data_IF_586929669936
#
_entry.id   IF_586929669936
#
_cell.length_a   1.000
_cell.length_b   1.000
_cell.length_c   1.000
_cell.angle_alpha   90.00
_cell.angle_beta   90.00
_cell.angle_gamma   90.00
#
_symmetry.space_group_name_H-M   'P 1'
#
loop_
_entity.id
_entity.type
_entity.pdbx_description
1 polymer ?
#
# COMPACT_ATOMS: atom_id res chain seq x y z
N UNK A 1 -14.85 7.18 -6.96
CA UNK A 1 -13.98 6.23 -7.14
C UNK A 1 -13.36 5.72 -5.65
N UNK A 2 -13.04 4.60 -5.51
CA UNK A 2 -13.07 4.38 -3.79
C UNK A 2 -11.54 4.25 -3.51
N UNK A 3 -11.36 4.70 -2.60
CA UNK A 3 -9.75 4.81 -1.59
C UNK A 3 -9.60 4.52 -0.57
N UNK A 4 -8.99 3.17 -0.24
CA UNK A 4 -8.57 2.89 1.25
C UNK A 4 -7.43 3.37 1.52
N UNK A 5 -7.96 4.09 3.40
CA UNK A 5 -6.34 3.78 4.18
C UNK A 5 -6.53 5.76 4.00
N UNK A 6 -7.54 6.24 3.53
CA UNK A 6 -8.02 7.92 2.82
C UNK A 6 -7.80 8.92 4.06
N UNK A 7 -7.45 8.62 5.46
CA UNK A 7 -7.61 9.81 6.37
C UNK A 7 -5.93 10.14 6.71
N UNK A 8 -5.06 9.48 6.20
CA UNK A 8 -3.89 9.95 6.53
C UNK A 8 -2.34 9.48 5.55
N UNK A 9 -1.54 10.10 5.58
CA UNK A 9 -0.54 10.03 4.67
C UNK A 9 -0.65 9.67 3.64
N UNK A 10 -0.51 9.20 2.91
CA UNK A 10 -0.44 8.94 1.32
C UNK A 10 -2.04 8.96 0.27
N UNK A 11 -2.91 8.40 1.45
CA UNK A 11 -4.15 8.27 1.42
C UNK A 11 -5.03 9.72 1.84
N UNK A 12 -4.39 10.32 2.64
CA UNK A 12 -5.11 11.74 2.42
C UNK A 12 -4.51 12.70 1.14
N UNK A 13 -3.00 12.70 1.21
CA UNK A 13 -2.96 13.35 0.11
C UNK A 13 -3.61 12.48 -1.27
N UNK A 14 -3.31 11.69 -1.88
CA UNK A 14 -4.31 11.13 -3.21
C UNK A 14 -5.94 11.56 -3.33
N UNK A 15 -6.23 11.18 -1.85
CA UNK A 15 -7.71 11.87 -2.01
C UNK A 15 -8.15 13.47 -1.93
N UNK A 16 -7.10 14.49 -1.46
CA UNK A 16 -7.08 15.73 -2.07
C UNK A 16 -6.34 16.40 -3.35
N UNK A 17 -5.87 15.49 -3.89
CA UNK A 17 -5.06 15.66 -5.10
C UNK A 17 -6.43 15.28 -6.10
N UNK A 18 -7.08 13.88 -6.04
CA UNK A 18 -7.98 13.72 -7.14
C UNK A 18 -9.39 14.40 -6.81
N UNK A 19 -9.43 15.39 -5.57
CA UNK A 19 -10.90 15.82 -5.58
C UNK A 19 -10.65 17.26 -5.56
N UNK A 20 -9.29 18.02 -6.03
CA UNK A 20 -8.84 19.12 -6.58
C UNK A 20 -9.24 19.25 -8.27
N UNK A 21 -8.61 18.08 -8.86
CA UNK A 21 -9.47 17.58 -10.18
C UNK A 21 -10.46 17.18 -10.74
N UNK A 22 -11.21 17.40 -9.73
CA UNK A 22 -13.09 17.14 -10.10
C UNK A 22 -12.99 15.80 -9.81
N UNK A 23 -12.66 15.08 -9.08
CA UNK A 23 -12.55 13.83 -9.35
C UNK A 23 -13.61 13.20 -8.01
N UNK A 24 -14.78 12.88 -7.52
CA UNK A 24 -15.46 12.32 -6.41
C UNK A 24 -14.70 11.08 -5.94
N UNK A 25 -14.07 11.39 -5.06
CA UNK A 25 -13.66 9.93 -3.84
C UNK A 25 -14.43 9.83 -2.44
N UNK A 26 -14.84 8.27 -2.52
CA UNK A 26 -15.18 7.64 -1.28
C UNK A 26 -14.06 7.24 -0.70
N UNK A 27 -13.28 7.94 0.66
CA UNK A 27 -12.20 8.40 1.29
C UNK A 27 -12.79 7.21 2.48
N UNK A 28 -12.32 5.91 2.41
CA UNK A 28 -12.23 4.25 3.34
C UNK A 28 -11.18 4.89 4.49
N UNK A 29 -12.19 4.78 5.79
CA UNK A 29 -11.25 4.38 6.95
C UNK A 29 -12.19 4.27 8.06
N UNK A 30 -11.47 3.28 9.15
CA UNK A 30 -12.31 3.00 10.33
C UNK A 30 -13.08 3.70 10.65
N UNK A 31 -12.00 5.08 11.18
CA UNK A 31 -13.36 6.31 11.45
C UNK A 31 -14.41 6.64 10.74
N UNK A 32 -14.10 6.88 9.79
CA UNK A 32 -15.13 7.21 8.88
C UNK A 32 -14.42 8.72 8.32
N UNK A 33 -13.26 9.29 8.48
CA UNK A 33 -12.96 10.28 8.69
C UNK A 33 -11.58 10.58 7.68
N UNK A 34 -11.63 12.13 7.62
CA UNK A 34 -10.86 12.40 6.07
C UNK A 34 -10.06 13.43 7.04
N UNK A 35 -8.41 13.84 6.82
CA UNK A 35 -7.75 14.98 7.10
C UNK A 35 -8.17 16.12 6.57
N UNK A 36 -8.85 16.20 5.09
CA UNK A 36 -8.99 17.40 5.02
C UNK A 36 -10.53 17.48 4.20
N UNK A 37 -11.33 18.55 4.35
CA UNK A 37 -12.27 18.41 3.69
C UNK A 37 -12.12 19.02 2.48
N UNK A 38 -13.43 18.70 1.32
CA UNK A 38 -13.00 19.25 0.01
C UNK A 38 -15.05 18.38 -0.26
N UNK A 39 -15.87 19.32 -1.42
CA UNK A 39 -17.08 18.52 -1.47
C UNK A 39 -17.20 17.88 -2.49
N UNK A 40 -15.65 17.15 -2.97
CA UNK A 40 -15.39 15.93 -3.40
C UNK A 40 -14.81 14.51 -3.14
N UNK A 41 -14.93 14.75 -1.81
CA UNK A 41 -14.00 13.63 -1.46
C UNK A 41 -15.57 13.41 -0.04
N UNK A 42 -16.11 11.90 0.09
CA UNK A 42 -17.07 11.46 1.00
C UNK A 42 -16.14 10.99 1.53
N UNK A 43 -16.12 11.03 3.43
CA UNK A 43 -15.61 9.87 4.11
C UNK A 43 -16.74 8.77 4.43
N UNK A 44 -16.32 7.90 4.38
CA UNK A 44 -16.95 6.64 4.44
C UNK A 44 -15.76 5.49 6.03
N UNK A 45 -16.78 4.95 6.46
CA UNK A 45 -16.56 3.98 7.59
C UNK A 45 -16.19 2.71 6.89
N UNK A 46 -15.25 2.30 6.63
CA UNK A 46 -14.62 1.01 6.12
C UNK A 46 -13.42 0.57 6.86
N UNK A 47 -13.76 -0.79 6.97
CA UNK A 47 -12.37 -2.12 7.71
C UNK A 47 -12.29 -2.61 6.81
N UNK A 48 -11.13 -2.50 6.31
CA UNK A 48 -10.46 -3.31 4.71
C UNK A 48 -10.55 -4.99 5.71
N UNK A 49 -10.33 -5.16 6.84
CA UNK A 49 -10.69 -6.56 7.42
C UNK A 49 -12.04 -7.16 7.22
N UNK A 50 -12.70 -6.42 7.38
CA UNK A 50 -14.06 -6.52 7.11
C UNK A 50 -14.64 -6.61 6.15
N UNK A 51 -15.14 -7.77 5.03
CA UNK A 51 -15.16 -7.77 3.70
C UNK A 51 -17.14 -7.49 3.64
N UNK A 52 -17.89 -7.69 4.39
CA UNK A 52 -18.85 -7.21 4.36
C UNK A 52 -19.19 -5.54 4.14
N UNK A 53 -18.32 -5.09 5.27
CA UNK A 53 -18.05 -3.18 5.51
C UNK A 53 -17.76 -2.85 3.90
N UNK A 54 -16.67 -3.61 3.39
CA UNK A 54 -16.23 -3.10 2.69
C UNK A 54 -16.86 -3.15 1.01
N UNK A 55 -18.11 -4.54 0.67
CA UNK A 55 -19.10 -4.35 -0.23
C UNK A 55 -20.06 -3.09 0.17
N UNK A 56 -20.65 -3.59 1.32
CA UNK A 56 -21.41 -2.15 1.28
C UNK A 56 -21.44 -0.90 1.06
N UNK A 57 -19.98 -0.50 1.04
CA UNK A 57 -19.22 0.90 0.36
C UNK A 57 -19.41 0.57 -0.85
N UNK A 58 -18.97 -0.51 -1.78
CA UNK A 58 -19.15 -0.71 -2.88
C UNK A 58 -20.62 -0.20 -3.70
N UNK A 59 -21.12 -1.09 -2.81
CA UNK A 59 -22.72 -0.99 -3.13
C UNK A 59 -23.39 0.70 -3.14
N UNK A 60 -23.10 0.98 -1.76
CA UNK A 60 -23.27 2.53 -1.59
C UNK A 60 -22.79 3.31 -2.53
N UNK A 61 -21.93 3.49 -3.50
CA UNK A 61 -20.93 4.05 -4.35
C UNK A 61 -21.45 3.79 -5.51
N UNK A 62 -22.24 2.63 -5.84
CA UNK A 62 -23.02 2.50 -7.13
C UNK A 62 -24.64 2.69 -7.05
N UNK A 63 -25.05 2.56 -6.37
CA UNK A 63 -26.47 3.97 -5.85
C UNK A 63 -25.96 5.07 -6.16
N UNK A 64 -25.23 5.56 -5.65
CA UNK A 64 -25.13 7.25 -5.48
C UNK A 64 -24.66 7.74 -7.07
N UNK A 65 -23.81 7.14 -7.54
CA UNK A 65 -22.97 7.69 -8.86
C UNK A 65 -23.53 6.78 -9.77
N UNK A 66 -24.09 5.50 -10.04
CA UNK A 66 -24.48 4.68 -11.14
C UNK A 66 -22.77 3.76 -11.46
N UNK A 67 -22.11 4.12 -11.31
CA UNK A 67 -20.77 3.15 -11.54
C UNK A 67 -19.66 3.58 -10.80
N UNK A 68 -18.55 2.74 -10.57
CA UNK A 68 -17.31 2.85 -10.20
C UNK A 68 -16.51 2.63 -10.95
N UNK A 69 -15.20 4.18 -11.08
CA UNK A 69 -14.15 3.97 -12.13
C UNK A 69 -12.81 3.27 -11.97
N UNK A 70 -12.55 3.60 -10.29
CA UNK A 70 -11.43 3.25 -9.74
C UNK A 70 -11.55 2.58 -8.68
N UNK A 71 -10.48 1.43 -7.98
CA UNK A 71 -10.22 1.36 -6.53
C UNK A 71 -9.06 1.24 -6.51
N UNK A 72 -8.42 2.25 -4.94
CA UNK A 72 -7.15 2.53 -4.46
C UNK A 72 -6.85 1.45 -3.18
N UNK A 73 -6.12 0.63 -3.57
CA UNK A 73 -6.07 -0.22 -2.10
C UNK A 73 -4.45 0.13 -1.87
N UNK A 74 -4.73 1.31 -0.43
CA UNK A 74 -3.90 2.06 0.41
C UNK A 74 -3.54 2.19 1.65
N UNK A 75 -4.48 1.37 2.11
CA UNK A 75 -4.87 1.16 3.69
C UNK A 75 -3.52 -0.35 4.07
N UNK A 76 -2.91 -0.13 4.59
CA UNK A 76 -1.94 -1.18 5.09
C UNK A 76 -1.06 -0.47 6.48
N UNK A 77 -0.73 -1.29 7.19
CA UNK A 77 -0.08 -1.54 8.60
C UNK A 77 1.65 -2.16 8.22
N UNK A 78 2.52 -1.64 9.10
CA UNK A 78 3.72 -2.07 9.34
C UNK A 78 4.10 -2.63 10.89
N UNK A 79 4.85 -3.85 10.65
CA UNK A 79 5.48 -4.55 12.08
C UNK A 79 6.98 -4.64 11.58
N UNK A 80 7.24 -4.48 12.99
CA UNK A 80 8.99 -4.36 12.95
C UNK A 80 9.04 -5.30 14.18
N UNK A 81 10.30 -6.00 14.07
CA UNK A 81 10.75 -6.75 15.10
C UNK A 81 11.36 -8.04 14.31
N UNK A 82 12.29 -8.57 15.08
CA UNK A 82 13.01 -9.89 14.31
C UNK A 82 11.75 -11.25 14.44
N UNK A 83 12.04 -12.16 12.95
CA UNK A 83 11.49 -13.39 13.01
C UNK A 83 11.30 -14.13 14.41
N UNK A 84 12.40 -14.24 14.82
CA UNK A 84 12.64 -15.09 16.26
C UNK A 84 11.36 -14.90 17.18
N UNK A 85 10.34 -15.34 17.37
CA UNK A 85 9.69 -14.93 18.64
C UNK A 85 8.53 -14.16 17.99
N UNK A 86 8.42 -13.83 17.20
CA UNK A 86 7.28 -13.11 16.41
C UNK A 86 5.96 -14.42 16.60
N UNK A 87 5.09 -14.00 16.98
CA UNK A 87 3.86 -14.71 17.12
C UNK A 87 2.76 -15.06 16.05
N UNK A 88 2.04 -15.80 15.69
CA UNK A 88 1.25 -16.21 14.65
C UNK A 88 0.34 -15.60 14.56
N UNK A 89 0.14 -14.74 15.53
CA UNK A 89 -1.26 -13.67 15.25
C UNK A 89 -0.61 -12.15 14.95
N UNK A 90 0.32 -12.02 15.07
CA UNK A 90 1.15 -10.87 14.95
C UNK A 90 1.47 -10.90 13.42
N UNK A 91 2.06 -11.69 12.45
CA UNK A 91 2.16 -12.42 11.15
C UNK A 91 0.53 -12.67 10.84
N UNK A 92 -0.70 -13.28 11.10
CA UNK A 92 -1.59 -12.62 10.50
C UNK A 92 -2.32 -11.22 10.65
N UNK A 93 -2.19 -10.87 11.33
CA UNK A 93 -2.94 -9.05 11.45
C UNK A 93 -2.04 -8.59 10.59
N UNK A 94 -0.85 -8.42 10.09
CA UNK A 94 0.32 -8.10 9.27
C UNK A 94 -0.48 -8.37 7.71
N UNK A 95 -0.29 -9.78 7.13
CA UNK A 95 -1.27 -9.39 6.01
C UNK A 95 -2.55 -9.53 5.97
N UNK A 96 -3.38 -9.84 7.20
CA UNK A 96 -4.90 -9.20 7.10
C UNK A 96 -5.49 -8.09 6.44
N UNK A 97 -4.46 -6.56 7.10
CA UNK A 97 -4.91 -5.59 6.49
C UNK A 97 -4.22 -5.42 5.29
N UNK A 98 -2.82 -5.84 5.50
CA UNK A 98 -2.32 -5.55 4.01
C UNK A 98 -2.65 -6.26 2.60
N UNK A 99 -2.51 -7.80 2.71
CA UNK A 99 -2.83 -8.24 1.79
C UNK A 99 -4.54 -8.77 1.51
N UNK A 100 -5.06 -9.37 2.45
CA UNK A 100 -6.45 -9.69 2.74
C UNK A 100 -7.33 -8.46 2.07
N UNK A 101 -7.02 -7.43 2.97
CA UNK A 101 -7.84 -6.39 2.78
C UNK A 101 -7.67 -5.47 1.25
N UNK A 102 -7.02 -5.66 0.56
CA UNK A 102 -6.78 -4.64 -0.57
C UNK A 102 -7.19 -6.09 -1.16
N UNK A 103 -7.29 -7.38 -1.04
CA UNK A 103 -7.72 -8.92 -1.79
C UNK A 103 -9.58 -8.56 -1.85
N UNK A 104 -9.89 -8.50 -0.10
CA UNK A 104 -11.50 -8.18 -0.41
C UNK A 104 -12.02 -7.60 -1.24
N UNK A 105 -11.26 -5.69 -0.89
CA UNK A 105 -11.43 -4.91 -1.46
C UNK A 105 -11.61 -4.95 -3.07
N UNK A 106 -10.48 -5.32 -4.00
CA UNK A 106 -10.31 -5.79 -5.38
C UNK A 106 -12.01 -6.61 -5.55
N UNK A 107 -12.11 -7.65 -4.75
CA UNK A 107 -13.14 -8.70 -5.11
C UNK A 107 -14.34 -7.86 -5.09
N UNK A 108 -14.49 -7.49 -4.23
CA UNK A 108 -16.07 -6.19 -3.97
C UNK A 108 -16.30 -5.61 -5.32
N UNK A 109 -15.17 -4.97 -5.99
CA UNK A 109 -15.34 -3.81 -7.27
C UNK A 109 -14.94 -4.95 -8.40
N UNK A 110 -14.71 -5.72 -8.59
CA UNK A 110 -14.24 -6.81 -9.70
C UNK A 110 -15.78 -6.68 -10.58
N UNK A 111 -17.25 -7.09 -9.73
CA UNK A 111 -18.22 -7.36 -10.62
C UNK A 111 -18.79 -5.98 -10.85
N UNK A 112 -18.58 -5.21 -10.56
CA UNK A 112 -18.95 -4.09 -10.65
C UNK A 112 -18.26 -3.55 -12.14
N UNK A 113 -17.18 -3.53 -12.32
CA UNK A 113 -15.91 -3.37 -13.16
C UNK A 113 -16.44 -4.22 -14.84
N UNK A 114 -16.63 -5.53 -14.46
CA UNK A 114 -17.07 -6.53 -15.73
C UNK A 114 -18.14 -6.13 -15.97
N UNK A 115 -18.73 -5.38 -15.25
CA UNK A 115 -20.22 -5.09 -15.65
C UNK A 115 -20.39 -4.03 -16.28
N UNK A 116 -19.53 -3.17 -16.05
CA UNK A 116 -18.81 -1.73 -17.01
C UNK A 116 -18.53 -1.95 -17.95
N UNK A 117 -17.38 -3.03 -18.21
CA UNK A 117 -16.61 -3.11 -18.97
C UNK A 117 -15.04 -2.36 -19.10
N UNK A 118 -15.12 -1.61 -17.77
CA UNK A 118 -13.81 -0.55 -17.35
C UNK A 118 -13.93 -0.88 -15.75
N UNK A 119 -12.98 -0.64 -15.65
CA UNK A 119 -12.08 -0.17 -13.64
C UNK A 119 -10.52 0.04 -14.20
N UNK A 120 -10.34 0.37 -12.75
CA UNK A 120 -8.96 0.75 -12.86
C UNK A 120 -8.92 0.57 -11.16
N UNK A 121 -7.46 -0.06 -11.02
CA UNK A 121 -7.26 -1.30 -9.65
C UNK A 121 -5.87 -0.63 -9.59
N UNK A 122 -5.44 0.25 -8.49
CA UNK A 122 -4.33 0.64 -7.79
C UNK A 122 -4.31 -0.25 -6.54
N UNK A 123 -2.88 -0.89 -6.48
CA UNK A 123 -2.02 -1.13 -5.34
C UNK A 123 -0.82 -0.72 -4.80
N UNK A 124 -1.28 0.26 -3.67
CA UNK A 124 -0.70 0.79 -3.26
C UNK A 124 0.55 -0.22 -2.02
N UNK A 125 1.55 -0.52 -3.21
CA UNK A 125 2.51 -1.63 -2.25
C UNK A 125 3.93 -1.46 -1.76
N UNK A 126 4.99 -1.66 -2.01
CA UNK A 126 6.45 -0.93 -1.73
C UNK A 126 7.15 -1.51 -1.92
N UNK A 127 8.44 -0.63 -2.47
CA UNK A 127 9.52 -0.88 -2.69
C UNK A 127 10.57 -2.50 -2.03
N UNK A 128 10.05 -2.52 -0.44
CA UNK A 128 10.24 -3.52 -0.02
C UNK A 128 9.58 -4.85 -0.42
N UNK A 129 8.74 -4.73 -1.40
CA UNK A 129 8.05 -5.75 -2.19
C UNK A 129 9.16 -6.80 -3.01
N UNK A 130 10.09 -5.90 -3.31
CA UNK A 130 11.23 -6.61 -4.44
C UNK A 130 12.42 -6.33 -3.72
N UNK A 131 12.71 -5.96 -2.38
CA UNK A 131 13.72 -5.15 -1.42
C UNK A 131 13.49 -5.24 -0.50
N UNK A 132 14.48 -6.46 0.27
CA UNK A 132 13.65 -7.03 2.18
C UNK A 132 15.04 -6.68 2.91
N UNK A 133 14.74 -5.76 3.97
CA UNK A 133 15.39 -4.83 4.90
C UNK A 133 15.20 -5.79 5.98
N UNK A 134 16.08 -6.18 6.87
CA UNK A 134 15.86 -6.83 8.20
C UNK A 134 15.00 -6.63 9.36
N UNK A 135 14.20 -6.99 10.37
CA UNK A 135 13.18 -6.90 10.92
C UNK A 135 11.76 -6.63 10.57
N UNK A 136 11.99 -6.29 9.27
CA UNK A 136 10.62 -5.67 8.47
C UNK A 136 10.26 -7.14 7.22
N UNK A 137 10.54 -8.50 7.61
CA UNK A 137 9.98 -9.54 6.98
C UNK A 137 8.83 -9.88 6.58
N UNK A 138 8.18 -9.73 7.90
CA UNK A 138 6.64 -9.78 7.68
C UNK A 138 5.87 -8.67 6.72
N UNK A 139 6.25 -7.50 6.94
CA UNK A 139 5.72 -6.56 6.19
C UNK A 139 6.41 -6.76 4.48
N UNK A 140 7.79 -6.81 4.59
CA UNK A 140 7.87 -7.48 2.95
C UNK A 140 7.48 -8.41 2.55
N UNK A 141 7.12 -9.24 3.12
CA UNK A 141 6.58 -10.39 2.31
C UNK A 141 5.11 -10.15 2.08
N UNK A 142 3.92 -9.27 3.00
CA UNK A 142 3.05 -8.98 2.57
C UNK A 142 2.72 -7.89 1.49
N UNK A 143 3.68 -6.81 1.34
CA UNK A 143 4.04 -6.22 0.21
C UNK A 143 4.19 -7.10 -1.18
N UNK A 144 5.10 -8.16 -0.59
CA UNK A 144 5.47 -9.08 -2.50
C UNK A 144 4.33 -10.03 -2.31
N UNK A 145 3.61 -10.11 -1.67
CA UNK A 145 2.71 -10.76 -1.64
C UNK A 145 1.40 -9.80 -2.63
N UNK A 146 1.41 -8.69 -2.32
CA UNK A 146 0.22 -7.97 -3.19
C UNK A 146 0.63 -7.48 -4.47
N UNK A 147 1.86 -7.64 -4.63
CA UNK A 147 2.63 -6.92 -5.83
C UNK A 147 2.18 -8.19 -6.43
N UNK A 148 2.53 -9.65 -6.54
CA UNK A 148 2.14 -10.91 -7.32
C UNK A 148 1.29 -10.98 -7.60
N UNK A 149 -0.20 -10.91 -6.67
CA UNK A 149 -1.62 -10.49 -6.95
C UNK A 149 -1.69 -9.73 -7.77
N UNK A 150 -0.97 -8.61 -8.02
CA UNK A 150 -1.30 -7.32 -9.35
C UNK A 150 -1.32 -7.54 -10.24
N UNK A 151 0.25 -8.32 -10.12
CA UNK A 151 0.60 -8.53 -11.59
C UNK A 151 -0.33 -9.86 -12.09
N UNK A 152 -0.55 -10.79 -11.43
CA UNK A 152 -1.51 -12.30 -12.24
C UNK A 152 -2.64 -11.52 -12.24
N UNK A 153 -3.57 -10.52 -11.31
CA UNK A 153 -4.55 -9.45 -11.74
C UNK A 153 -4.41 -9.36 -13.10
N UNK A 154 -3.58 -8.12 -13.10
CA UNK A 154 -3.34 -7.57 -14.66
C UNK A 154 -3.56 -8.89 -15.80
N UNK A 155 -3.00 -10.04 -16.15
CA UNK A 155 -3.04 -11.49 -16.69
C UNK A 155 -4.12 -11.56 -17.25
N UNK A 156 -4.79 -11.99 -15.75
CA UNK A 156 -6.14 -12.41 -15.81
C UNK A 156 -7.06 -11.11 -16.32
N UNK A 157 -7.61 -10.04 -16.31
CA UNK A 157 -7.93 -8.94 -16.94
C UNK A 157 -7.40 -8.53 -18.30
N UNK A 158 -6.86 -9.24 -18.86
CA UNK A 158 -6.64 -8.72 -20.21
C UNK A 158 -7.65 -9.01 -21.28
N UNK A 159 -7.55 -7.71 -21.86
CA UNK A 159 -8.90 -7.51 -22.62
C UNK A 159 -10.33 -7.63 -22.15
N UNK A 160 -10.12 -7.51 -20.63
CA UNK A 160 -11.69 -7.00 -20.56
C UNK A 160 -12.47 -5.16 -20.12
N UNK A 161 -11.12 -4.25 -20.28
CA UNK A 161 -11.41 -2.90 -20.08
C UNK A 161 -10.84 -2.88 -18.43
N UNK A 162 -10.66 -3.50 -17.89
CA UNK A 162 -10.26 -3.39 -16.96
C UNK A 162 -8.95 -3.68 -16.39
N UNK A 163 -7.73 -2.27 -15.95
CA UNK A 163 -6.55 -2.69 -15.43
C UNK A 163 -6.47 -2.46 -14.61
N UNK A 164 -5.10 -3.50 -13.96
CA UNK A 164 -4.27 -3.20 -12.39
C UNK A 164 -2.80 -2.60 -12.77
N UNK A 165 -2.57 -1.43 -11.47
CA UNK A 165 -1.41 -1.17 -11.49
C UNK A 165 -1.05 -0.88 -10.21
N UNK A 166 0.69 -1.60 -9.82
CA UNK A 166 1.03 -1.63 -8.33
C UNK A 166 2.09 -0.28 -8.28
N UNK A 167 1.48 0.80 -7.20
CA UNK A 167 2.91 1.49 -6.84
C UNK A 167 3.48 1.35 -5.95
N UNK A 168 4.73 1.00 -6.27
CA UNK A 168 5.67 0.96 -5.08
C UNK A 168 6.56 1.93 -4.73
N UNK A 169 6.02 2.42 -3.18
CA UNK A 169 6.81 3.77 -2.66
C UNK A 169 8.03 3.07 -2.56
N UNK A 170 9.05 4.24 -2.20
CA UNK A 170 10.27 4.29 -0.94
C UNK A 170 9.36 4.30 0.02
N UNK A 171 10.86 5.55 0.59
CA UNK A 171 10.48 6.01 1.90
C UNK A 171 9.63 7.20 1.74
N UNK A 172 8.73 7.53 2.24
CA UNK A 172 7.69 8.58 2.59
C UNK A 172 7.52 8.73 3.50
N UNK A 173 8.09 10.78 4.13
CA UNK A 173 7.51 11.12 5.07
C UNK A 173 5.80 11.66 5.24
N UNK A 174 5.52 10.39 6.73
CA UNK A 174 3.93 9.83 6.76
C UNK A 174 3.87 9.60 8.23
N UNK A 175 2.67 9.75 8.41
CA UNK A 175 2.59 9.06 10.16
C UNK A 175 2.10 7.28 10.25
N UNK A 176 2.96 6.75 9.22
CA UNK A 176 3.05 5.49 9.32
C UNK A 176 4.17 5.03 10.05
N UNK A 177 4.99 5.76 9.87
CA UNK A 177 6.71 5.87 10.79
C UNK A 177 6.48 5.76 11.97
N UNK A 178 5.46 6.36 12.79
CA UNK A 178 4.80 6.31 13.97
C UNK A 178 3.97 5.58 14.30
N UNK A 179 3.10 5.01 13.25
CA UNK A 179 1.85 4.11 13.67
C UNK A 179 2.68 2.84 13.46
N UNK A 180 3.80 2.18 13.05
CA UNK A 180 4.51 0.99 12.91
C UNK A 180 4.13 -0.14 14.66
N UNK A 181 4.18 -0.80 14.26
CA UNK A 181 3.73 -1.77 15.05
C UNK A 181 5.14 -2.52 15.82
N UNK A 182 5.52 -2.64 16.74
CA UNK A 182 6.38 -3.50 17.14
C UNK A 182 5.98 -5.10 17.46
N UNK A 183 6.49 -5.92 17.15
CA UNK A 183 6.18 -7.32 17.82
C UNK A 183 6.54 -7.33 19.00
N UNK A 184 6.17 -8.26 20.11
CA UNK A 184 6.41 -8.26 21.46
C UNK A 184 7.73 -8.75 21.59
N UNK A 185 8.17 -9.49 20.90
CA UNK A 185 9.92 -9.99 20.76
C UNK A 185 10.91 -8.87 20.15
N UNK A 186 10.80 -7.92 20.06
CA UNK A 186 10.83 -6.81 19.75
C UNK A 186 11.24 -5.83 20.66
N UNK A 187 10.56 -5.78 21.90
CA UNK A 187 10.37 -5.28 22.93
C UNK A 187 10.65 -6.20 24.02
N UNK A 188 11.47 -7.19 24.25
CA UNK A 188 12.25 -8.15 24.81
C UNK A 188 13.59 -7.03 24.82
N UNK A 189 14.15 -7.26 26.53
CA UNK A 189 15.60 -6.72 27.25
C UNK A 189 16.19 -7.92 26.78
N UNK A 190 16.36 -8.93 27.15
CA UNK A 190 16.73 -10.36 26.55
C UNK A 190 17.18 -10.62 25.38
N UNK A 191 17.19 -9.84 24.24
CA UNK A 191 16.95 -10.34 23.04
C UNK A 191 18.31 -9.97 22.36
N UNK A 192 18.42 -11.51 21.53
CA UNK A 192 20.00 -11.10 21.25
C UNK A 192 20.27 -10.45 20.03
N UNK A 193 19.36 -9.49 19.39
CA UNK A 193 18.79 -8.66 18.35
C UNK A 193 18.46 -7.17 18.58
N UNK A 194 19.54 -7.02 19.99
CA UNK A 194 18.20 -5.81 21.01
C UNK A 194 19.35 -4.44 19.87
N UNK A 195 20.63 -4.42 19.96
CA UNK A 195 21.56 -3.75 19.64
C UNK A 195 21.37 -3.80 17.92
N UNK A 196 21.09 -4.84 17.59
CA UNK A 196 21.12 -4.70 16.21
C UNK A 196 19.79 -4.04 15.58
N UNK A 197 18.24 -3.83 16.21
CA UNK A 197 17.20 -3.77 15.61
C UNK A 197 17.22 -1.73 16.35
N UNK A 198 18.09 -1.64 17.73
CA UNK A 198 17.59 -0.27 18.07
C UNK A 198 18.38 0.50 16.65
N UNK A 199 19.84 0.00 16.12
CA UNK A 199 20.45 0.22 14.87
C UNK A 199 19.55 0.88 14.01
N UNK A 200 18.63 -0.27 13.44
CA UNK A 200 18.22 -0.87 12.10
C UNK A 200 16.92 0.39 12.36
N UNK A 201 16.18 0.16 13.13
CA UNK A 201 15.21 0.96 13.63
C UNK A 201 15.36 2.41 13.38
N UNK A 202 16.60 2.85 14.15
CA UNK A 202 16.65 4.30 14.29
C UNK A 202 16.99 4.95 12.88
N UNK A 203 18.09 4.10 11.74
CA UNK A 203 17.82 4.57 10.55
C UNK A 203 16.86 4.67 9.65
N UNK A 204 15.61 3.32 9.67
CA UNK A 204 14.59 3.48 8.90
C UNK A 204 13.78 4.59 9.29
N UNK A 205 13.60 5.42 10.25
CA UNK A 205 12.84 6.08 10.91
C UNK A 205 13.61 7.80 10.08
N UNK A 206 14.74 7.53 10.21
CA UNK A 206 15.29 8.88 9.75
C UNK A 206 15.23 8.71 8.20
N UNK A 207 15.16 7.93 7.74
CA UNK A 207 15.05 7.54 5.86
C UNK A 207 14.05 7.71 5.78
N UNK A 208 12.62 7.45 6.56
CA UNK A 208 11.64 7.81 6.34
C UNK A 208 10.86 9.21 6.34
N UNK A 209 11.82 9.81 7.87
CA UNK A 209 11.26 11.07 8.03
C UNK A 209 11.70 11.83 6.95
N UNK A 210 13.06 11.68 6.26
CA UNK A 210 13.69 12.36 5.03
C UNK A 210 13.48 12.67 3.84
N UNK A 211 12.00 11.53 4.08
CA UNK A 211 11.83 10.15 2.77
C UNK A 211 10.63 12.02 1.79
N UNK A 212 9.85 10.90 0.89
CA UNK A 212 9.76 11.67 0.06
C UNK A 212 8.13 12.45 0.40
N UNK A 213 8.01 13.15 -0.17
CA UNK A 213 6.29 13.49 0.44
C UNK A 213 5.11 13.08 -0.34
N UNK A 214 3.78 12.34 0.98
CA UNK A 214 3.06 12.10 -0.32
C UNK A 214 2.51 12.25 -1.53
N UNK A 215 2.76 13.76 -1.47
CA UNK A 215 1.92 14.00 -2.76
C UNK A 215 2.81 13.46 -3.88
N UNK A 216 3.85 13.38 -3.83
CA UNK A 216 4.77 12.47 -5.01
C UNK A 216 4.22 11.00 -5.11
N UNK A 217 3.72 10.42 -4.52
CA UNK A 217 2.88 9.30 -4.40
C UNK A 217 1.38 9.35 -4.94
N UNK A 218 0.95 10.60 -5.10
CA UNK A 218 -0.07 10.94 -5.02
C UNK A 218 -0.31 11.29 -6.54
N UNK A 219 0.61 12.15 -6.79
CA UNK A 219 1.06 12.10 -8.52
C UNK A 219 0.97 11.04 -9.20
N UNK A 220 2.21 10.09 -8.81
CA UNK A 220 2.35 8.80 -9.38
C UNK A 220 0.63 8.06 -9.44
N UNK A 221 -0.10 7.94 -8.77
CA UNK A 221 -1.24 7.41 -8.71
C UNK A 221 -2.58 8.22 -9.51
N UNK A 222 -2.32 9.45 -9.61
CA UNK A 222 -3.19 10.65 -10.64
C UNK A 222 -2.54 10.20 -11.94
N UNK A 223 -1.68 10.45 -12.53
CA UNK A 223 -1.09 10.12 -13.39
C UNK A 223 -1.37 8.58 -14.18
N UNK A 224 -0.87 7.64 -12.96
CA UNK A 224 -2.08 6.25 -13.88
C UNK A 224 -3.33 6.33 -14.54
N UNK A 225 -4.31 6.84 -13.52
CA UNK A 225 -6.00 7.03 -13.62
C UNK A 225 -5.76 7.84 -14.83
N UNK A 226 -5.12 8.78 -15.37
CA UNK A 226 -5.12 9.85 -16.28
C UNK A 226 -4.33 8.76 -17.53
N UNK A 227 -3.47 7.78 -17.78
CA UNK A 227 -2.81 7.15 -18.78
C UNK A 227 -4.45 6.10 -19.58
N UNK A 228 -4.29 6.18 -21.04
CA UNK A 228 -4.72 5.46 -21.76
C UNK A 228 -4.81 3.95 -21.17
N UNK A 229 -3.25 3.37 -21.17
CA UNK A 229 -2.91 2.47 -20.67
C UNK A 229 -1.93 2.58 -19.25
N UNK A 230 -2.69 1.71 -17.98
CA UNK A 230 -1.85 1.89 -16.88
C UNK A 230 -0.38 0.93 -17.08
N UNK A 231 0.46 1.40 -16.74
CA UNK A 231 1.82 0.78 -16.23
C UNK A 231 1.61 -0.70 -15.48
N UNK A 232 1.73 -1.80 -15.62
CA UNK A 232 1.43 -2.87 -14.83
C UNK A 232 2.64 -2.51 -13.25
N UNK A 233 3.35 -2.19 -13.06
CA UNK A 233 4.09 -1.17 -12.31
C UNK A 233 4.77 -0.10 -12.31
N UNK A 234 4.79 0.79 -11.17
CA UNK A 234 5.42 2.20 -10.76
C UNK A 234 6.17 2.59 -9.69
N UNK A 235 7.66 2.47 -9.56
CA UNK A 235 8.26 3.47 -8.64
C UNK A 235 8.54 4.82 -8.81
N UNK A 236 8.17 5.39 -8.13
CA UNK A 236 7.81 6.96 -8.38
C UNK A 236 9.00 7.57 -8.31
N UNK A 237 10.10 7.55 -7.34
CA UNK A 237 11.42 8.26 -7.33
C UNK A 237 12.53 6.99 -8.06
N UNK A 238 13.45 8.03 -8.89
CA UNK A 238 14.58 7.75 -10.08
C UNK A 238 15.58 6.31 -8.95
N UNK A 239 15.64 6.88 -7.77
CA UNK A 239 17.10 6.71 -7.00
C UNK A 239 16.41 5.10 -7.01
N UNK A 240 15.05 4.89 -6.71
CA UNK A 240 14.32 3.58 -6.09
C UNK A 240 14.03 2.73 -7.20
N UNK A 241 13.87 3.24 -8.63
CA UNK A 241 13.56 2.87 -9.92
C UNK A 241 15.39 1.67 -10.22
N UNK A 242 16.52 2.86 -10.13
CA UNK A 242 18.03 2.22 -10.21
C UNK A 242 18.00 1.33 -8.97
N UNK A 243 17.72 1.40 -7.77
CA UNK A 243 17.68 0.39 -6.88
C UNK A 243 17.23 -0.92 -7.17
N UNK A 244 15.81 -0.59 -7.80
CA UNK A 244 14.91 -2.12 -7.89
C UNK A 244 15.09 -2.55 -9.57
N UNK A 245 16.16 -1.93 -10.23
CA UNK A 245 17.00 -2.45 -11.36
C UNK A 245 17.94 -3.02 -11.09
N UNK A 246 18.79 -2.58 -10.11
CA UNK A 246 19.90 -3.60 -9.34
C UNK A 246 19.37 -4.46 -8.71
N UNK A 247 18.50 -5.17 -7.78
CA UNK A 247 17.99 -6.32 -7.30
C UNK A 247 17.40 -7.24 -8.54
N UNK A 248 17.16 -6.59 -9.35
CA UNK A 248 16.59 -7.51 -10.48
C UNK A 248 17.92 -8.24 -11.21
N UNK A 249 18.96 -7.62 -11.47
CA UNK A 249 20.28 -8.30 -12.09
C UNK A 249 21.56 -8.53 -11.22
N UNK A 250 21.28 -8.45 -10.33
CA UNK A 250 22.57 -8.24 -9.39
C UNK A 250 22.16 -10.29 -8.50
N UNK A 251 23.10 -10.66 -8.54
CA UNK A 251 22.74 -12.28 -7.66
C UNK A 251 22.33 -11.68 -6.42
N UNK A 252 21.52 -12.70 -5.49
CA UNK A 252 20.99 -12.40 -4.45
C UNK A 252 21.76 -11.68 -3.28
N UNK A 253 23.11 -13.51 -3.27
CA UNK A 253 24.13 -12.78 -2.57
C UNK A 253 24.36 -11.42 -2.54
N UNK A 254 25.04 -11.04 -3.31
CA UNK A 254 25.38 -9.66 -3.22
C UNK A 254 24.54 -8.60 -2.70
N UNK A 255 23.37 -8.33 -3.22
CA UNK A 255 22.02 -7.66 -2.76
C UNK A 255 21.74 -7.44 -1.46
N UNK A 256 21.86 -8.60 -0.60
CA UNK A 256 22.07 -9.15 0.86
C UNK A 256 23.56 -8.99 1.18
N UNK A 257 24.16 -9.19 1.14
CA UNK A 257 25.80 -8.26 1.37
C UNK A 257 25.70 -6.48 1.80
N UNK A 258 25.30 -6.36 0.39
CA UNK A 258 25.38 -4.86 0.52
C UNK A 258 23.76 -4.06 1.18
N UNK A 259 23.01 -4.54 1.40
CA UNK A 259 21.96 -4.62 2.91
C UNK A 259 22.47 -4.31 4.13
N UNK A 260 22.91 -5.47 3.73
CA UNK A 260 23.72 -5.20 5.49
C UNK A 260 24.69 -4.62 5.89
N UNK A 261 25.52 -4.34 4.79
CA UNK A 261 26.19 -3.00 5.22
C UNK A 261 25.61 -1.91 5.69
N UNK A 262 24.44 -1.85 5.01
CA UNK A 262 23.71 -0.10 5.06
C UNK A 262 22.75 -0.49 6.46
N UNK A 263 21.98 -1.32 6.69
CA UNK A 263 20.92 -1.43 7.81
C UNK A 263 21.85 -2.81 8.70
#
# INVERSE_FOLDING_TARGET
MLLTGGSSGIGAATAILLAKNGIKVYAGSRRGTVADSHPNIVPVKLDVNDAETTKLVVERIVQEEDRLDAVICNAGAGLYGPLEGTTEEEAREQFETTYFGSFKTIEACLPVFRKQNFGRIITVTSVMAVLQLPFQGLYSSAKAALLSLSQSLSLELKGTGIECCSILPGDVSTGFTSARKKTEAAGREDSPYRERMEKNLAKIEKDELGGMAPAVIANAIYRQLRRRHMAVRVIPRIDYKAVGFLVRILPAKWVLAILNLIY
#
